data_IF_930243848886
#
_entry.id   IF_930243848886
#
_cell.length_a   1.000
_cell.length_b   1.000
_cell.length_c   1.000
_cell.angle_alpha   90.00
_cell.angle_beta   90.00
_cell.angle_gamma   90.00
#
_symmetry.space_group_name_H-M   'P 1'
#
loop_
_entity.id
_entity.type
_entity.pdbx_description
1 polymer ?
#
# COMPACT_ATOMS: atom_id res chain seq x y z
N UNK A 1 31.27 -7.61 22.21
CA UNK A 1 30.29 -6.73 22.24
C UNK A 1 29.23 -7.29 21.58
N UNK A 2 28.06 -8.10 21.36
CA UNK A 2 27.48 -8.48 20.13
C UNK A 2 25.83 -7.78 19.75
N UNK A 3 26.23 -7.36 18.71
CA UNK A 3 24.78 -6.25 18.18
C UNK A 3 23.85 -6.78 18.44
N UNK A 4 23.01 -7.69 18.96
CA UNK A 4 22.20 -8.12 19.87
C UNK A 4 21.75 -7.28 20.96
N UNK A 5 22.88 -7.16 21.50
CA UNK A 5 22.13 -6.45 22.97
C UNK A 5 21.94 -4.95 22.82
N UNK A 6 22.13 -4.09 21.52
CA UNK A 6 21.77 -3.14 21.69
C UNK A 6 20.15 -2.81 21.32
N UNK A 7 19.71 -3.76 20.89
CA UNK A 7 18.08 -3.70 20.96
C UNK A 7 17.66 -4.09 22.27
N UNK A 8 17.91 -4.33 23.13
CA UNK A 8 17.68 -4.60 24.49
C UNK A 8 17.11 -3.62 25.63
N UNK A 9 17.64 -2.55 24.96
CA UNK A 9 17.62 -1.33 26.19
C UNK A 9 16.41 -0.40 25.21
N UNK A 10 15.06 -0.92 26.04
CA UNK A 10 14.06 0.14 26.19
C UNK A 10 14.21 0.69 24.53
N UNK A 11 13.16 0.69 23.40
CA UNK A 11 12.57 0.76 22.22
C UNK A 11 11.33 1.44 22.32
N UNK A 12 10.52 2.31 21.91
CA UNK A 12 8.90 2.45 21.81
C UNK A 12 8.51 1.00 21.67
N UNK A 13 7.32 0.13 22.04
CA UNK A 13 6.56 -0.59 21.63
C UNK A 13 5.57 -0.01 20.59
N UNK A 14 4.74 -0.24 19.66
CA UNK A 14 3.57 0.46 18.73
C UNK A 14 3.03 -1.24 18.41
N UNK A 15 1.41 -1.04 19.25
CA UNK A 15 0.39 -1.69 18.40
C UNK A 15 -0.08 -1.16 16.91
N UNK A 16 -0.44 -1.59 16.50
CA UNK A 16 -1.01 -1.71 14.90
C UNK A 16 -1.97 -2.97 14.43
N UNK A 17 -3.07 -1.95 14.07
CA UNK A 17 -4.12 -3.53 14.14
C UNK A 17 -4.54 -3.23 12.11
N UNK A 18 -4.58 -4.04 11.41
CA UNK A 18 -4.75 -4.13 9.84
C UNK A 18 -5.57 -5.24 9.68
N UNK A 19 -6.38 -4.81 8.45
CA UNK A 19 -7.30 -5.85 8.52
C UNK A 19 -6.95 -7.60 7.44
N UNK A 20 -5.66 -7.11 7.30
CA UNK A 20 -4.40 -8.12 6.73
C UNK A 20 -2.87 -7.98 6.68
N UNK A 21 -2.45 -9.25 6.99
CA UNK A 21 -0.78 -8.97 6.92
C UNK A 21 -0.43 -9.02 5.60
N UNK A 22 -0.99 -8.86 4.96
CA UNK A 22 -0.68 -8.96 3.29
C UNK A 22 1.09 -9.42 3.06
N UNK A 23 1.52 -10.89 4.22
CA UNK A 23 2.79 -11.23 3.99
C UNK A 23 3.80 -10.59 4.72
N UNK A 24 3.67 -9.73 5.39
CA UNK A 24 4.01 -9.33 6.82
C UNK A 24 4.59 -10.27 7.73
N UNK A 25 6.20 -10.19 8.23
CA UNK A 25 6.47 -11.15 9.21
C UNK A 25 7.47 -10.31 10.42
N UNK A 26 7.16 -11.04 11.58
CA UNK A 26 8.05 -10.52 12.51
C UNK A 26 9.92 -10.76 12.00
N UNK A 27 10.36 -9.45 11.89
CA UNK A 27 11.92 -8.99 11.36
C UNK A 27 11.49 -8.34 10.38
N UNK A 28 9.97 -7.76 9.62
CA UNK A 28 10.33 -6.91 8.75
C UNK A 28 10.68 -5.77 9.20
N UNK A 29 10.84 -4.65 8.28
CA UNK A 29 11.79 -3.37 8.68
C UNK A 29 10.26 -2.32 9.04
N UNK A 30 10.21 -1.50 9.96
CA UNK A 30 9.49 -0.53 10.45
C UNK A 30 10.14 0.66 9.30
N UNK A 31 9.61 2.26 8.61
CA UNK A 31 10.15 3.24 8.15
C UNK A 31 9.09 4.37 8.79
N UNK A 32 9.55 5.76 9.36
CA UNK A 32 8.76 6.73 8.91
C UNK A 32 9.97 7.52 8.40
N UNK A 33 8.60 8.35 7.99
CA UNK A 33 8.85 9.41 6.69
C UNK A 33 10.21 8.90 5.81
N UNK A 34 10.12 7.43 5.92
CA UNK A 34 11.31 6.92 4.59
C UNK A 34 12.29 6.25 5.40
N UNK A 35 12.78 6.67 6.88
CA UNK A 35 13.69 6.14 7.26
C UNK A 35 13.92 5.00 8.46
N UNK A 36 14.57 4.23 8.14
CA UNK A 36 14.40 3.23 9.08
C UNK A 36 14.46 3.56 10.52
N UNK A 37 13.54 3.14 11.08
CA UNK A 37 13.10 3.03 12.88
C UNK A 37 13.29 2.33 13.54
N UNK A 38 12.98 0.97 12.79
CA UNK A 38 12.24 -0.47 13.82
C UNK A 38 12.21 -1.64 13.02
N UNK A 39 11.81 -2.35 13.70
CA UNK A 39 11.11 -3.79 13.17
C UNK A 39 9.87 -4.04 13.85
N UNK A 40 9.21 -5.17 12.83
CA UNK A 40 8.16 -5.49 13.36
C UNK A 40 8.38 -6.57 14.55
N UNK A 41 8.12 -6.89 15.63
CA UNK A 41 8.31 -7.57 16.47
C UNK A 41 7.31 -8.77 16.28
N UNK A 42 6.12 -9.25 16.40
CA UNK A 42 5.08 -9.73 16.37
C UNK A 42 3.87 -9.52 15.28
N UNK A 43 3.59 -10.34 14.57
CA UNK A 43 2.14 -10.42 13.94
C UNK A 43 1.21 -11.91 14.50
N UNK A 44 0.18 -10.91 15.14
CA UNK A 44 -0.55 -11.74 15.18
C UNK A 44 -2.29 -11.97 14.66
N UNK A 45 -2.64 -13.62 14.03
CA UNK A 45 -3.85 -13.05 13.40
C UNK A 45 -5.35 -12.95 14.83
N UNK A 46 -6.08 -12.36 14.60
CA UNK A 46 -6.97 -11.91 15.51
C UNK A 46 -8.31 -12.47 13.82
N UNK A 47 -9.52 -12.17 15.39
CA UNK A 47 -10.77 -12.80 14.95
C UNK A 47 -11.28 -11.61 13.98
N UNK A 48 -10.74 -10.36 13.87
CA UNK A 48 -11.19 -9.15 13.09
C UNK A 48 -10.23 -8.52 12.54
N UNK A 49 -8.93 -9.10 12.28
CA UNK A 49 -7.69 -9.21 10.92
C UNK A 49 -6.60 -9.54 12.01
N UNK A 50 -5.01 -8.69 12.03
CA UNK A 50 -3.95 -9.30 12.53
C UNK A 50 -3.72 -7.63 13.42
N UNK A 51 -3.11 -8.26 14.48
CA UNK A 51 -2.75 -6.68 15.39
C UNK A 51 -1.13 -7.32 15.32
N UNK A 52 -0.70 -6.19 14.95
CA UNK A 52 1.27 -6.34 14.19
C UNK A 52 1.19 -5.31 15.66
N UNK A 53 2.54 -5.67 16.32
CA UNK A 53 3.84 -5.14 17.25
C UNK A 53 5.08 -5.09 16.67
N UNK A 54 5.44 -3.45 16.63
CA UNK A 54 6.21 -2.96 16.43
C UNK A 54 7.36 -2.20 17.20
N UNK A 55 8.81 -2.99 17.34
CA UNK A 55 9.35 -2.17 17.86
C UNK A 55 10.22 -1.23 17.13
N UNK A 56 10.49 -0.08 17.97
CA UNK A 56 11.17 0.77 17.30
C UNK A 56 11.92 1.33 18.26
N UNK A 57 12.85 2.14 17.86
CA UNK A 57 14.32 2.78 18.20
C UNK A 57 13.88 4.00 19.18
N UNK A 58 14.46 4.11 20.50
CA UNK A 58 14.19 5.24 21.44
C UNK A 58 14.57 6.30 20.89
N UNK A 59 13.78 7.29 21.20
CA UNK A 59 13.88 8.48 20.63
C UNK A 59 13.08 8.99 19.17
N UNK A 60 12.40 7.73 19.11
CA UNK A 60 11.22 7.87 18.22
C UNK A 60 9.72 8.67 18.06
N UNK A 61 10.04 9.99 17.57
CA UNK A 61 9.23 10.83 17.92
C UNK A 61 7.98 10.70 16.82
N UNK A 62 6.73 10.01 16.87
CA UNK A 62 5.48 9.77 16.30
C UNK A 62 4.21 10.46 16.63
N UNK A 63 3.28 11.06 15.77
CA UNK A 63 2.20 11.49 16.71
C UNK A 63 1.09 10.57 16.59
N UNK A 64 0.32 10.38 17.18
CA UNK A 64 -0.59 9.28 17.46
C UNK A 64 -1.93 9.27 16.60
N UNK A 65 -1.94 10.63 16.02
CA UNK A 65 -2.87 10.34 14.49
C UNK A 65 -1.74 9.72 13.64
N UNK A 66 -1.00 9.68 13.43
CA UNK A 66 0.01 8.67 12.17
C UNK A 66 -0.55 7.66 11.42
N UNK A 67 -0.38 7.22 10.56
CA UNK A 67 -1.07 6.11 9.85
C UNK A 67 -0.17 5.04 9.32
N UNK A 68 -0.34 3.50 10.03
CA UNK A 68 0.99 3.00 9.51
C UNK A 68 0.41 1.94 8.07
N UNK A 69 0.94 1.64 7.25
CA UNK A 69 0.34 1.01 6.21
C UNK A 69 1.75 -0.33 5.58
N UNK A 70 1.41 -1.37 5.41
CA UNK A 70 1.93 -2.67 4.99
C UNK A 70 2.65 -2.19 3.81
N UNK A 71 3.36 -2.35 3.26
CA UNK A 71 3.79 -1.94 1.84
C UNK A 71 4.92 -2.83 1.12
N UNK A 72 5.58 -2.70 0.07
CA UNK A 72 6.56 -3.45 -0.55
C UNK A 72 8.01 -2.52 -0.73
N UNK A 73 9.59 -3.37 -0.07
CA UNK A 73 10.19 -2.28 -0.68
C UNK A 73 10.49 -2.31 -2.20
N UNK A 74 10.38 -1.45 -2.99
CA UNK A 74 9.92 -1.69 -4.37
C UNK A 74 8.78 -2.78 -4.92
N UNK A 75 9.81 -2.75 -5.94
CA UNK A 75 8.84 -3.97 -7.05
C UNK A 75 8.67 -5.31 -6.84
N UNK A 76 9.74 -5.91 -5.79
CA UNK A 76 10.17 -7.10 -5.35
C UNK A 76 11.00 -7.45 -4.36
N UNK A 77 10.84 -6.41 -2.97
CA UNK A 77 11.20 -6.56 -2.29
C UNK A 77 10.60 -6.85 -1.01
N UNK A 78 11.17 -6.94 0.31
CA UNK A 78 10.73 -7.90 1.49
C UNK A 78 9.26 -6.67 1.57
N UNK A 79 8.16 -6.97 2.56
CA UNK A 79 7.18 -6.57 2.83
C UNK A 79 7.59 -5.58 4.25
N UNK A 80 7.32 -4.78 4.45
CA UNK A 80 7.92 -3.32 5.64
C UNK A 80 6.46 -2.57 6.23
N UNK A 81 6.50 -1.82 7.00
CA UNK A 81 5.99 -1.41 7.35
C UNK A 81 6.50 0.14 7.48
N UNK A 82 5.45 1.08 6.47
CA UNK A 82 4.96 2.40 6.63
C UNK A 82 4.26 3.26 7.29
N UNK A 83 5.01 4.31 8.23
CA UNK A 83 4.68 4.79 8.92
C UNK A 83 4.20 6.30 8.24
N UNK A 84 3.40 6.96 8.20
CA UNK A 84 3.05 8.72 7.20
C UNK A 84 2.65 9.41 8.84
N UNK A 85 3.18 9.98 8.80
CA UNK A 85 2.87 11.08 10.12
C UNK A 85 1.85 12.00 9.90
N UNK A 86 1.10 11.97 11.59
CA UNK A 86 0.21 13.04 11.50
C UNK A 86 -0.03 14.21 11.29
N UNK A 87 -0.66 15.12 11.60
CA UNK A 87 -0.85 16.92 11.88
C UNK A 87 -0.86 17.02 13.60
N UNK A 88 -0.90 15.98 14.32
CA UNK A 88 -0.42 16.19 16.09
C UNK A 88 0.26 16.08 16.60
N UNK A 89 1.05 16.77 16.08
CA UNK A 89 3.05 16.67 16.99
C UNK A 89 2.97 17.36 18.20
N UNK A 90 1.75 17.64 18.73
CA UNK A 90 2.03 17.66 20.60
C UNK A 90 1.65 16.46 21.27
N UNK A 91 1.16 15.19 20.66
CA UNK A 91 0.47 14.27 21.33
C UNK A 91 1.47 13.41 20.37
N UNK A 92 2.31 12.71 21.18
CA UNK A 92 2.87 11.56 20.74
C UNK A 92 2.62 10.20 21.26
N UNK A 93 3.05 9.32 20.54
CA UNK A 93 2.42 7.47 20.89
C UNK A 93 3.44 7.59 21.93
N UNK A 94 2.82 7.05 22.81
CA UNK A 94 3.79 6.33 24.12
C UNK A 94 3.80 4.85 23.94
N UNK A 95 4.94 4.34 24.93
CA UNK A 95 5.34 3.19 24.64
C UNK A 95 3.77 2.72 25.39
N UNK A 96 3.80 0.77 24.39
CA UNK A 96 2.32 0.14 23.98
C UNK A 96 1.17 0.72 23.74
N UNK A 97 1.40 1.96 23.38
CA UNK A 97 0.53 2.86 22.26
C UNK A 97 0.35 1.88 20.94
N UNK A 98 -0.94 2.64 20.60
CA UNK A 98 -1.40 2.55 19.16
C UNK A 98 -1.47 3.45 17.90
N UNK A 99 -1.49 2.61 16.86
CA UNK A 99 -1.67 3.71 15.84
C UNK A 99 -2.64 2.54 15.37
N UNK A 100 -3.52 3.92 14.39
CA UNK A 100 -3.87 3.27 13.20
C UNK A 100 -3.00 2.39 12.21
N UNK A 101 -3.93 1.27 11.48
CA UNK A 101 -3.65 0.80 10.53
C UNK A 101 -4.23 0.76 9.57
N UNK A 102 -3.97 1.69 8.07
CA UNK A 102 -4.76 1.83 6.63
C UNK A 102 -4.20 0.60 5.82
N UNK A 103 -4.94 0.36 4.84
CA UNK A 103 -4.98 -0.56 3.60
C UNK A 103 -4.05 0.32 2.61
N UNK A 104 -2.83 -0.20 2.14
CA UNK A 104 -2.78 0.61 0.46
C UNK A 104 -3.54 0.33 -0.30
N UNK A 105 -4.43 1.85 -0.81
CA UNK A 105 -4.91 1.72 -2.08
C UNK A 105 -4.78 1.02 -3.02
N UNK A 106 -5.50 -0.50 -3.41
CA UNK A 106 -5.07 -0.89 -4.50
C UNK A 106 -5.80 -0.24 -5.57
N UNK A 107 -5.39 -1.11 -6.87
CA UNK A 107 -6.20 -0.70 -8.03
C UNK A 107 -7.74 -0.94 -8.16
N UNK A 108 -8.11 -1.95 -7.20
CA UNK A 108 -9.47 -2.78 -7.64
C UNK A 108 -10.58 -1.13 -6.30
N UNK A 109 -9.85 -0.80 -5.19
CA UNK A 109 -10.30 0.73 -4.59
C UNK A 109 -10.66 1.55 -5.08
N UNK A 110 -9.93 1.53 -6.25
CA UNK A 110 -9.49 2.60 -7.56
C UNK A 110 -10.91 2.61 -8.18
N UNK A 111 -10.74 1.37 -8.60
CA UNK A 111 -12.05 0.86 -10.13
C UNK A 111 -13.41 1.10 -9.02
N UNK A 112 -13.74 0.81 -7.85
CA UNK A 112 -14.71 0.53 -6.75
C UNK A 112 -15.35 2.05 -6.44
N UNK A 113 -14.24 2.80 -6.24
CA UNK A 113 -14.68 4.36 -6.49
C UNK A 113 -15.26 5.26 -7.12
N UNK A 114 -14.09 5.03 -8.73
CA UNK A 114 -15.03 5.03 -10.12
C UNK A 114 -16.18 4.36 -10.17
N UNK A 115 -16.86 3.44 -10.12
CA UNK A 115 -17.40 2.80 -10.26
C UNK A 115 -19.11 3.33 -9.40
N UNK A 116 -18.62 3.81 -8.39
CA UNK A 116 -19.45 4.31 -7.13
C UNK A 116 -19.53 5.95 -7.93
N UNK A 117 -18.81 6.67 -8.09
CA UNK A 117 -19.08 7.43 -8.84
C UNK A 117 -19.97 8.19 -10.30
N UNK A 118 -19.67 6.78 -11.11
CA UNK A 118 -20.44 6.72 -12.11
C UNK A 118 -22.06 6.34 -12.18
N UNK A 119 -22.33 5.46 -10.84
CA UNK A 119 -23.86 5.39 -10.24
C UNK A 119 -24.16 6.40 -9.71
N UNK A 120 -23.37 7.23 -8.70
CA UNK A 120 -23.91 8.63 -8.85
C UNK A 120 -24.28 9.64 -9.48
N UNK A 121 -23.60 9.69 -10.86
CA UNK A 121 -23.82 10.33 -11.70
C UNK A 121 -25.17 9.86 -12.37
N UNK A 122 -25.61 8.75 -12.69
CA UNK A 122 -26.38 8.11 -13.22
C UNK A 122 -27.83 8.52 -12.52
N UNK A 123 -27.83 8.27 -11.48
CA UNK A 123 -28.84 8.82 -10.29
C UNK A 123 -28.95 10.24 -10.11
N UNK A 124 -27.71 11.02 -10.38
CA UNK A 124 -28.37 12.58 -10.51
C UNK A 124 -28.83 12.86 -11.92
N UNK A 125 -28.14 11.96 -13.15
CA UNK A 125 -29.09 12.17 -14.17
C UNK A 125 -30.80 12.19 -14.06
N UNK A 126 -31.11 11.42 -13.16
CA UNK A 126 -32.61 10.62 -13.07
C UNK A 126 -33.01 11.82 -12.65
N UNK A 127 -33.04 12.23 -11.35
CA UNK A 127 -33.49 13.32 -10.37
C UNK A 127 -33.45 14.88 -11.79
N UNK A 128 -31.91 14.87 -12.15
CA UNK A 128 -32.43 16.36 -12.83
C UNK A 128 -33.31 15.77 -14.21
N UNK A 129 -34.09 14.83 -15.00
CA UNK A 129 -34.84 14.66 -15.91
C UNK A 129 -35.65 15.11 -15.35
N UNK A 130 -35.86 15.07 -13.99
CA UNK A 130 -37.79 15.02 -13.16
C UNK A 130 -37.30 17.02 -12.90
N UNK A 131 -36.90 17.48 -12.91
CA UNK A 131 -36.74 18.94 -12.20
C UNK A 131 -36.51 20.02 -13.34
N UNK A 132 -35.74 20.01 -14.19
CA UNK A 132 -35.01 20.73 -15.07
C UNK A 132 -35.95 20.95 -16.79
N UNK A 133 -36.52 22.14 -16.95
CA UNK A 133 -37.14 21.60 -18.26
C UNK A 133 -36.57 22.64 -19.25
N UNK A 134 -35.05 23.12 -18.89
CA UNK A 134 -34.74 23.88 -19.73
C UNK A 134 -33.79 22.90 -20.80
N UNK A 135 -33.24 23.06 -22.24
CA UNK A 135 -32.70 21.93 -22.94
C UNK A 135 -31.49 22.77 -22.82
N UNK A 136 -30.92 23.60 -22.39
CA UNK A 136 -29.55 24.09 -22.68
C UNK A 136 -28.61 23.88 -21.63
N UNK A 137 -29.42 23.29 -20.51
CA UNK A 137 -28.86 22.87 -19.32
C UNK A 137 -28.89 21.26 -19.17
N UNK A 138 -29.33 21.01 -20.02
CA UNK A 138 -29.59 19.22 -20.24
C UNK A 138 -28.41 19.02 -20.85
N UNK A 139 -28.38 19.77 -22.56
CA UNK A 139 -27.00 19.36 -22.90
C UNK A 139 -25.85 19.34 -22.51
N UNK A 140 -25.52 20.74 -21.67
CA UNK A 140 -24.37 20.85 -20.98
C UNK A 140 -24.09 19.72 -20.01
N UNK A 141 -25.30 19.02 -19.07
CA UNK A 141 -24.77 17.91 -18.32
C UNK A 141 -24.46 16.66 -19.02
N UNK A 142 -25.35 16.66 -20.27
CA UNK A 142 -25.37 15.56 -20.99
C UNK A 142 -23.59 15.38 -21.46
N UNK A 143 -23.16 16.48 -22.08
CA UNK A 143 -21.95 16.63 -22.53
C UNK A 143 -21.44 16.46 -21.19
N UNK A 144 -21.23 16.93 -19.96
CA UNK A 144 -20.60 16.64 -18.85
C UNK A 144 -20.34 15.35 -18.47
N UNK A 145 -21.16 14.36 -18.60
CA UNK A 145 -21.14 13.11 -18.93
C UNK A 145 -20.43 12.00 -19.66
N UNK A 146 -20.84 12.81 -20.76
CA UNK A 146 -20.00 12.02 -21.54
C UNK A 146 -18.66 12.36 -21.29
N UNK A 147 -17.78 13.13 -21.25
CA UNK A 147 -16.29 13.61 -20.50
C UNK A 147 -16.05 12.20 -19.44
N UNK A 148 -17.25 12.57 -18.44
CA UNK A 148 -16.94 11.28 -16.95
C UNK A 148 -16.67 10.31 -17.54
N UNK A 149 -17.85 9.68 -18.41
CA UNK A 149 -17.58 8.13 -19.51
C UNK A 149 -16.42 8.08 -20.03
N UNK A 150 -15.71 8.93 -20.91
CA UNK A 150 -14.65 8.99 -21.79
C UNK A 150 -13.31 8.61 -20.91
N UNK A 151 -13.32 9.70 -19.80
CA UNK A 151 -12.21 9.30 -18.61
C UNK A 151 -12.30 8.37 -17.93
N UNK A 152 -13.74 7.89 -17.54
CA UNK A 152 -13.33 6.58 -17.16
C UNK A 152 -12.82 4.90 -18.18
N UNK A 153 -13.52 5.61 -19.32
CA UNK A 153 -12.69 4.67 -20.51
C UNK A 153 -11.56 4.69 -20.32
N UNK A 154 -10.58 5.75 -20.26
CA UNK A 154 -9.25 6.13 -20.58
C UNK A 154 -8.20 5.65 -19.34
N UNK A 155 -9.15 5.79 -18.11
CA UNK A 155 -8.62 4.82 -17.18
C UNK A 155 -8.39 3.68 -16.83
N UNK A 156 -9.54 3.15 -17.51
CA UNK A 156 -9.74 1.63 -17.35
C UNK A 156 -8.63 0.91 -18.81
N UNK A 157 -8.50 1.74 -19.59
CA UNK A 157 -7.75 1.51 -20.76
C UNK A 157 -6.31 1.53 -20.46
N UNK A 158 -6.26 2.34 -19.67
CA UNK A 158 -4.50 2.69 -18.82
C UNK A 158 -4.34 1.77 -17.56
N UNK A 159 -5.21 1.13 -16.94
CA UNK A 159 -4.76 -0.13 -16.18
C UNK A 159 -4.96 -1.16 -16.87
N UNK A 160 -5.75 -1.26 -18.05
CA UNK A 160 -5.51 -3.13 -18.28
C UNK A 160 -4.01 -3.10 -19.26
N UNK A 161 -3.46 -1.98 -20.04
CA UNK A 161 -2.34 -1.65 -20.90
C UNK A 161 -1.16 -1.83 -19.38
N UNK A 162 -1.44 -1.16 -18.19
CA UNK A 162 -0.30 -1.40 -17.01
C UNK A 162 -0.65 -2.35 -16.88
N UNK A 163 -1.58 -3.21 -16.29
CA UNK A 163 -1.39 -4.90 -16.03
C UNK A 163 -0.74 -5.63 -17.01
N UNK A 164 -1.03 -5.22 -18.31
CA UNK A 164 0.28 -6.26 -19.17
C UNK A 164 1.45 -5.76 -18.72
N UNK A 165 2.21 -4.63 -18.86
CA UNK A 165 3.48 -4.60 -18.76
C UNK A 165 3.72 -5.23 -17.25
N UNK A 166 3.23 -4.79 -16.12
CA UNK A 166 3.71 -5.72 -15.04
C UNK A 166 3.94 -7.35 -15.13
N UNK A 167 2.91 -7.67 -16.23
CA UNK A 167 2.74 -9.34 -16.56
C UNK A 167 4.22 -9.80 -17.16
N UNK A 168 4.53 -8.36 -18.38
CA UNK A 168 5.63 -9.16 -19.05
C UNK A 168 6.96 -8.67 -18.38
N UNK A 169 6.66 -7.69 -17.48
CA UNK A 169 8.36 -7.39 -16.85
C UNK A 169 8.17 -8.19 -15.96
N UNK A 170 7.30 -8.96 -15.06
CA UNK A 170 7.48 -10.71 -14.42
C UNK A 170 8.15 -11.71 -15.13
N UNK A 171 7.70 -11.72 -16.41
CA UNK A 171 7.95 -12.70 -17.31
C UNK A 171 9.22 -12.04 -17.62
N UNK A 172 9.96 -11.10 -17.88
CA UNK A 172 10.97 -10.97 -18.23
C UNK A 172 12.21 -11.68 -17.39
N UNK A 173 11.77 -10.84 -15.62
CA UNK A 173 12.49 -11.38 -14.95
C UNK A 173 12.69 -12.25 -14.57
N UNK A 174 11.65 -13.81 -14.69
CA UNK A 174 11.97 -14.92 -14.32
C UNK A 174 12.75 -15.36 -15.99
N UNK A 175 12.89 -14.81 -17.01
CA UNK A 175 13.63 -14.77 -17.84
C UNK A 175 15.31 -14.63 -17.77
N UNK A 176 15.11 -13.60 -17.30
CA UNK A 176 17.13 -13.43 -16.69
C UNK A 176 17.09 -14.23 -15.25
N UNK A 177 16.20 -14.64 -14.38
CA UNK A 177 16.74 -15.29 -13.40
C UNK A 177 16.73 -16.40 -13.89
N UNK A 178 16.46 -17.58 -14.84
CA UNK A 178 16.58 -18.20 -15.60
C UNK A 178 17.99 -18.92 -16.06
N UNK A 179 18.37 -17.51 -16.83
CA UNK A 179 19.53 -17.10 -17.12
C UNK A 179 20.84 -17.32 -16.71
N UNK A 180 20.53 -16.26 -15.46
CA UNK A 180 21.81 -16.30 -13.96
C UNK A 180 21.57 -17.49 -13.52
N UNK A 181 20.71 -18.45 -13.13
CA UNK A 181 20.92 -19.69 -12.79
C UNK A 181 21.44 -20.54 -13.61
N UNK A 182 21.38 -20.77 -15.20
CA UNK A 182 21.90 -21.53 -15.82
C UNK A 182 23.49 -20.61 -15.85
N UNK A 183 23.85 -19.79 -15.98
CA UNK A 183 25.17 -19.13 -15.55
C UNK A 183 26.41 -19.48 -14.92
N UNK A 184 25.35 -19.54 -13.74
CA UNK A 184 26.21 -19.89 -12.40
C UNK A 184 26.32 -21.30 -12.27
N UNK A 185 25.55 -22.40 -12.64
CA UNK A 185 25.55 -23.57 -12.76
C UNK A 185 26.66 -23.97 -13.83
N UNK A 186 27.17 -23.19 -15.03
CA UNK A 186 28.03 -23.41 -15.90
C UNK A 186 29.89 -22.86 -15.49
N UNK A 187 29.21 -21.83 -14.56
CA UNK A 187 30.68 -21.67 -13.90
C UNK A 187 31.29 -22.54 -13.05
N UNK A 188 30.20 -23.14 -11.94
CA UNK A 188 30.12 -24.07 -10.79
C UNK A 188 30.50 -25.63 -11.65
N UNK A 189 30.49 -25.93 -12.89
CA UNK A 189 30.81 -26.68 -13.50
C UNK A 189 32.22 -26.93 -14.14
N UNK A 190 32.52 -25.75 -14.52
CA UNK A 190 34.07 -25.52 -15.34
C UNK A 190 35.14 -25.31 -13.76
N UNK A 191 34.74 -24.92 -13.04
CA UNK A 191 35.91 -25.27 -12.02
C UNK A 191 36.09 -26.45 -11.26
N UNK A 192 36.23 -28.15 -11.84
CA UNK A 192 36.47 -29.14 -11.16
C UNK A 192 37.07 -29.80 -12.74
N UNK A 193 38.79 -29.45 -13.01
CA UNK A 193 39.22 -30.36 -13.19
C UNK A 193 40.69 -29.96 -12.64
#
# INVERSE_FOLDING_TARGET
LSHADLFRSSGLTVHVAFSDANGLQAGNTVRYVGVNVGKVESVTAGKDGVQVTLKLKKGTEIPKDSKAVITTDGLMGEKLVSITPGQDVQHLVTDGGTLQGDKVKSVDDVMDNANKLLNNVNDMMKNVNSVIGDEKTQGAMRGSIQNIAGITGNVNDMLAANAGNVQQMTANMAAITGQLNESVQRMDGDGKM
#
